data_IF_703627767158
#
_entry.id   IF_703627767158
#
_cell.length_a   1.000
_cell.length_b   1.000
_cell.length_c   1.000
_cell.angle_alpha   90.00
_cell.angle_beta   90.00
_cell.angle_gamma   90.00
#
_symmetry.space_group_name_H-M   'P 1'
#
loop_
_entity.id
_entity.type
_entity.pdbx_description
1 polymer ?
#
# COMPACT_ATOMS: atom_id res chain seq x y z
N UNK A 1 -11.91 -11.79 -5.79
CA UNK A 1 -10.71 -11.21 -5.20
C UNK A 1 -10.52 -11.85 -3.87
N UNK A 2 -9.38 -12.31 -3.56
CA UNK A 2 -8.88 -12.16 -2.07
C UNK A 2 -8.21 -11.37 -1.19
N UNK A 3 -7.59 -10.61 -2.12
CA UNK A 3 -6.39 -9.64 -1.62
C UNK A 3 -6.71 -8.59 -2.80
N UNK A 4 -6.76 -7.11 -2.58
CA UNK A 4 -6.12 -6.13 -3.56
C UNK A 4 -5.25 -5.41 -3.15
N UNK A 5 -4.07 -5.15 -4.40
CA UNK A 5 -3.08 -4.49 -3.44
C UNK A 5 -2.95 -3.20 -5.10
N UNK A 6 -2.65 -2.14 -4.29
CA UNK A 6 -2.50 -1.00 -5.14
C UNK A 6 -1.59 -0.21 -4.70
N UNK A 7 -1.01 1.10 -6.05
CA UNK A 7 0.20 1.79 -5.20
C UNK A 7 0.14 3.45 -5.88
N UNK A 8 1.21 3.83 -5.49
CA UNK A 8 1.39 5.53 -5.98
C UNK A 8 2.94 5.80 -5.85
N UNK A 9 2.81 6.65 -5.96
CA UNK A 9 4.58 7.27 -6.03
C UNK A 9 4.55 7.85 -4.58
N UNK A 10 3.43 8.29 -3.87
CA UNK A 10 3.59 8.82 -2.43
C UNK A 10 2.10 8.55 -2.09
N UNK A 11 1.84 8.08 -0.79
CA UNK A 11 0.51 7.94 0.22
C UNK A 11 0.80 8.88 1.21
N UNK A 12 -0.02 9.56 1.50
CA UNK A 12 -0.54 10.57 2.81
C UNK A 12 -1.76 10.99 2.64
N UNK A 13 -1.99 11.82 3.43
CA UNK A 13 -3.32 12.45 4.01
C UNK A 13 -3.88 13.15 2.33
N UNK A 14 -3.13 13.42 1.85
CA UNK A 14 -3.78 13.91 0.40
C UNK A 14 -4.42 13.10 -0.62
N UNK A 15 -3.96 11.72 -0.09
CA UNK A 15 -4.39 10.53 -0.95
C UNK A 15 -5.93 10.20 -0.96
N UNK A 16 -6.05 10.48 0.26
CA UNK A 16 -7.78 10.47 0.62
C UNK A 16 -8.89 11.00 -0.18
N UNK A 17 -8.25 12.40 -1.18
CA UNK A 17 -9.34 13.59 -1.89
C UNK A 17 -9.48 12.66 -3.16
N UNK A 18 -9.60 11.35 -3.36
CA UNK A 18 -9.44 11.41 -5.08
C UNK A 18 -8.59 10.71 -5.54
N UNK A 19 -7.51 10.24 -5.24
CA UNK A 19 -6.00 9.36 -6.02
C UNK A 19 -6.76 8.04 -6.07
N UNK A 20 -5.68 7.23 -7.42
CA UNK A 20 -5.99 5.69 -7.56
C UNK A 20 -6.09 5.06 -6.19
N UNK A 21 -5.11 5.05 -4.78
CA UNK A 21 -5.24 4.53 -3.74
C UNK A 21 -6.61 4.72 -2.53
N UNK A 22 -7.55 6.17 -3.44
CA UNK A 22 -8.71 6.06 -2.21
C UNK A 22 -9.73 5.33 -2.76
N UNK A 23 -9.69 5.39 -4.67
CA UNK A 23 -10.88 4.65 -5.05
C UNK A 23 -10.59 3.37 -5.06
N UNK A 24 -9.13 2.74 -5.09
CA UNK A 24 -9.34 1.35 -4.71
C UNK A 24 -9.72 0.76 -3.98
N UNK A 25 -9.53 1.26 -2.45
CA UNK A 25 -9.88 1.08 -1.18
C UNK A 25 -11.39 1.03 -0.77
N UNK A 26 -11.92 2.41 -1.69
CA UNK A 26 -13.52 2.27 -1.43
C UNK A 26 -13.63 0.67 -2.26
N UNK A 27 -13.59 0.24 -3.11
CA UNK A 27 -13.98 -0.30 -3.88
C UNK A 27 -13.83 -2.44 -3.27
N UNK A 28 -12.56 -1.99 -2.95
CA UNK A 28 -12.30 -3.34 -1.66
C UNK A 28 -12.78 -3.04 -0.95
N UNK A 29 -13.31 -2.13 -0.46
CA UNK A 29 -14.19 -2.25 1.25
C UNK A 29 -15.69 -2.59 0.89
N UNK A 30 -15.69 -2.31 -0.29
CA UNK A 30 -17.43 -2.48 -0.57
C UNK A 30 -17.79 -4.23 -0.85
N UNK A 31 -16.53 -4.55 -1.66
CA UNK A 31 -16.31 -6.34 -1.37
C UNK A 31 -16.06 -6.82 -0.13
N UNK A 32 -15.67 -6.41 0.76
CA UNK A 32 -15.24 -6.82 2.16
C UNK A 32 -13.36 -7.49 1.96
N UNK A 33 -13.01 -7.09 0.90
CA UNK A 33 -11.47 -7.76 0.01
C UNK A 33 -10.21 -6.53 1.11
N UNK A 34 -9.24 -7.18 2.00
CA UNK A 34 -8.64 -6.54 2.23
C UNK A 34 -7.74 -5.51 1.36
N UNK A 35 -7.47 -4.42 1.05
CA UNK A 35 -6.56 -3.32 0.40
C UNK A 35 -5.07 -3.45 0.97
N UNK A 36 -4.12 -3.38 0.28
CA UNK A 36 -3.01 -2.90 0.34
C UNK A 36 -2.51 -1.66 -0.39
N UNK A 37 -1.76 -0.53 0.29
CA UNK A 37 -0.86 0.00 -0.64
C UNK A 37 0.37 0.28 -0.44
N UNK A 38 1.05 -0.06 -1.45
CA UNK A 38 2.62 -0.33 -1.77
C UNK A 38 3.23 1.12 -2.53
N UNK A 39 3.67 2.25 -1.91
CA UNK A 39 4.53 3.02 -2.10
C UNK A 39 5.77 3.10 -2.46
N UNK A 40 5.77 4.68 -2.92
CA UNK A 40 7.71 4.84 -3.23
C UNK A 40 7.63 5.56 -1.58
N UNK A 41 6.95 6.47 -0.79
CA UNK A 41 6.99 6.67 0.76
C UNK A 41 5.42 6.82 0.99
N UNK A 42 5.83 6.70 2.32
CA UNK A 42 4.16 6.99 3.45
C UNK A 42 4.42 8.27 4.20
N UNK A 43 3.55 8.95 4.29
CA UNK A 43 4.09 9.63 5.39
C UNK A 43 2.53 10.49 6.12
N UNK A 44 2.77 11.15 6.94
CA UNK A 44 1.50 11.31 7.81
C UNK A 44 0.31 10.65 8.55
N UNK A 45 -0.96 11.21 9.03
CA UNK A 45 -1.77 10.22 9.87
C UNK A 45 -2.60 9.79 7.90
N UNK A 46 -2.66 8.09 8.50
CA UNK A 46 -4.02 7.75 7.25
C UNK A 46 -5.15 7.60 7.45
N UNK A 47 -5.35 7.55 9.22
CA UNK A 47 -6.89 7.79 9.13
C UNK A 47 -8.37 7.49 8.52
N UNK A 48 -7.86 8.50 7.41
CA UNK A 48 -9.29 8.94 6.37
C UNK A 48 -9.27 7.84 5.33
N UNK A 49 -8.09 7.60 4.87
CA UNK A 49 -7.51 6.47 4.24
C UNK A 49 -7.75 5.06 4.33
N UNK A 50 -7.50 4.38 6.08
CA UNK A 50 -8.42 3.50 6.37
C UNK A 50 -9.67 3.52 6.81
N UNK A 51 -10.28 4.54 7.64
CA UNK A 51 -11.93 4.95 6.61
C UNK A 51 -12.90 4.58 5.81
N UNK A 52 -11.49 4.88 4.05
CA UNK A 52 -11.85 4.60 3.34
C UNK A 52 -12.05 3.11 2.83
N UNK A 53 -11.23 2.65 3.34
CA UNK A 53 -10.99 1.14 3.25
C UNK A 53 -9.88 0.50 3.04
N UNK A 54 -8.54 1.02 2.85
CA UNK A 54 -7.30 0.54 3.16
C UNK A 54 -6.87 -0.16 4.34
N UNK A 55 -6.35 -1.11 4.26
CA UNK A 55 -6.07 -2.30 5.39
C UNK A 55 -4.96 -1.89 5.69
N UNK A 56 -3.97 -1.60 4.79
CA UNK A 56 -2.20 -0.98 4.90
C UNK A 56 -1.74 -0.66 4.24
N UNK A 57 -0.41 0.28 4.43
CA UNK A 57 0.02 1.07 3.33
C UNK A 57 1.53 0.14 3.63
N UNK A 58 2.25 0.66 2.89
CA UNK A 58 4.24 -0.27 2.91
C UNK A 58 4.80 0.98 2.20
N UNK A 59 5.78 1.01 2.47
CA UNK A 59 6.94 2.16 2.01
C UNK A 59 7.62 1.49 1.10
N UNK A 60 8.19 1.75 0.12
CA UNK A 60 9.26 0.92 -0.77
C UNK A 60 10.82 1.68 -0.32
N UNK A 61 10.57 2.65 0.11
CA UNK A 61 11.78 3.45 0.89
C UNK A 61 12.37 2.78 2.23
N UNK A 62 13.46 1.79 2.09
CA UNK A 62 13.93 1.35 3.71
C UNK A 62 14.87 2.01 4.11
N UNK A 63 15.10 3.32 4.09
CA UNK A 63 15.97 3.80 4.73
C UNK A 63 16.35 5.34 4.29
N UNK A 64 17.58 5.78 4.32
CA UNK A 64 18.08 7.03 3.83
C UNK A 64 18.25 6.98 3.11
N UNK A 65 17.44 7.44 1.85
CA UNK A 65 17.79 7.33 0.15
C UNK A 65 17.65 8.65 -0.67
N UNK A 66 18.16 9.13 -1.74
CA UNK A 66 18.13 9.63 -2.49
C UNK A 66 16.83 9.44 -3.27
N UNK A 67 15.81 10.31 -4.20
CA UNK A 67 15.35 9.72 -5.00
C UNK A 67 15.29 9.28 -6.71
N UNK A 68 16.78 9.29 -6.60
CA UNK A 68 17.04 8.32 -8.04
C UNK A 68 17.40 7.63 -7.65
N UNK A 69 18.47 7.06 -6.37
CA UNK A 69 18.22 5.39 -5.92
C UNK A 69 17.02 4.72 -5.62
N UNK A 70 16.21 5.59 -4.98
CA UNK A 70 14.88 4.33 -5.03
C UNK A 70 13.93 4.34 -6.51
N UNK A 71 14.35 5.08 -7.21
CA UNK A 71 13.89 5.46 -8.79
C UNK A 71 14.54 4.26 -9.55
N UNK A 72 16.12 4.23 -9.22
CA UNK A 72 16.81 2.97 -9.88
C UNK A 72 16.53 1.44 -9.23
N UNK A 73 16.20 1.78 -7.57
CA UNK A 73 15.70 0.70 -7.33
C UNK A 73 14.21 0.33 -7.26
N UNK A 74 13.81 0.77 -8.00
CA UNK A 74 11.74 0.59 -7.66
C UNK A 74 11.60 -0.92 -7.74
N UNK A 75 11.98 -1.56 -8.86
CA UNK A 75 11.30 -2.82 -9.01
C UNK A 75 11.85 -3.85 -7.98
N UNK A 76 13.28 -3.90 -7.69
CA UNK A 76 13.47 -5.14 -6.45
C UNK A 76 13.02 -4.33 -5.22
N UNK A 77 12.85 -3.43 -4.76
CA UNK A 77 12.44 -2.88 -3.28
C UNK A 77 10.69 -2.95 -3.61
N UNK A 78 9.95 -3.00 -4.48
CA UNK A 78 8.11 -3.34 -5.24
C UNK A 78 8.48 -5.36 -4.63
N UNK A 79 9.30 -5.53 -5.25
CA UNK A 79 9.09 -6.98 -5.38
C UNK A 79 9.36 -7.31 -3.70
N UNK A 80 10.51 -6.92 -3.01
CA UNK A 80 10.72 -7.36 -1.69
C UNK A 80 9.67 -6.89 -0.84
N UNK A 81 9.06 -6.03 -0.98
CA UNK A 81 8.20 -5.15 0.04
C UNK A 81 6.89 -5.86 -0.36
N UNK A 82 6.48 -5.93 -1.38
CA UNK A 82 5.23 -7.09 -1.90
C UNK A 82 5.55 -8.72 -1.11
N UNK A 83 6.11 -9.12 -1.64
CA UNK A 83 6.55 -10.36 -1.24
C UNK A 83 6.51 -10.79 0.70
N UNK A 84 7.03 -9.55 1.23
CA UNK A 84 6.84 -9.29 2.69
C UNK A 84 5.18 -9.61 3.33
N UNK A 85 4.47 -8.03 2.30
CA UNK A 85 3.01 -7.78 2.23
C UNK A 85 2.29 -9.01 2.46
N UNK A 86 2.42 -9.94 1.25
CA UNK A 86 1.87 -10.95 1.07
C UNK A 86 2.18 -12.53 1.90
N UNK A 87 3.31 -12.32 2.66
CA UNK A 87 3.53 -13.05 3.25
C UNK A 87 2.52 -13.27 4.69
N UNK A 88 2.52 -12.13 4.79
CA UNK A 88 1.22 -11.78 5.99
C UNK A 88 0.05 -12.12 6.47
N UNK A 89 -0.61 -11.76 4.79
CA UNK A 89 -1.84 -12.14 4.09
C UNK A 89 -1.93 -13.32 4.02
N UNK A 90 -0.92 -14.35 3.32
CA UNK A 90 -1.20 -15.80 3.04
C UNK A 90 -1.01 -16.78 4.25
N UNK A 91 -0.67 -15.98 5.06
CA UNK A 91 -0.99 -17.06 6.72
C UNK A 91 -2.44 -16.80 6.74
N UNK A 92 -3.38 -17.60 6.29
CA UNK A 92 -5.04 -17.95 6.84
C UNK A 92 -4.55 -18.79 8.04
N UNK A 93 -5.40 -18.06 9.42
CA UNK A 93 -5.13 -18.35 10.58
C UNK A 93 -5.83 -20.17 10.19
N UNK A 94 -5.23 -20.99 9.91
CA UNK A 94 -6.05 -22.75 10.28
C UNK A 94 -6.95 -22.91 11.68
N UNK A 95 -8.27 -22.69 11.75
CA UNK A 95 -9.31 -22.99 11.97
C UNK A 95 -9.76 -24.31 11.50
#
# INVERSE_FOLDING_TARGET
ADLVITGEGRVDGQSAGGKVVSAVAALARDRGVPCLALAGGVSGPLDELHALGLTAAFSLADGPRTLDELKADAAPLLTEVAEQAVRLVARRPVY
#
